data_IF_933988350214
#
_entry.id   IF_933988350214
#
_cell.length_a   1.000
_cell.length_b   1.000
_cell.length_c   1.000
_cell.angle_alpha   90.00
_cell.angle_beta   90.00
_cell.angle_gamma   90.00
#
_symmetry.space_group_name_H-M   'P 1'
#
loop_
_entity.id
_entity.type
_entity.pdbx_description
1 polymer ?
#
# COMPACT_ATOMS: atom_id res chain seq x y z
N UNK A 1 5.64 -15.52 -1.43
CA UNK A 1 4.67 -14.84 -2.31
C UNK A 1 5.38 -15.45 -3.87
N UNK A 2 6.32 -15.61 -4.29
CA UNK A 2 6.82 -15.84 -5.82
C UNK A 2 6.34 -17.46 -5.82
N UNK A 3 6.74 -18.67 -5.01
CA UNK A 3 6.55 -19.63 -5.62
C UNK A 3 5.04 -20.23 -5.59
N UNK A 4 4.12 -19.33 -5.00
CA UNK A 4 2.52 -19.48 -4.99
C UNK A 4 2.39 -18.60 -6.14
N UNK A 5 2.95 -17.58 -6.61
CA UNK A 5 2.83 -16.85 -8.15
C UNK A 5 2.93 -17.58 -9.29
N UNK A 6 4.35 -18.45 -9.21
CA UNK A 6 5.06 -19.24 -10.41
C UNK A 6 3.66 -20.53 -10.59
N UNK A 7 3.41 -20.99 -9.58
CA UNK A 7 2.18 -22.25 -9.34
C UNK A 7 0.85 -21.43 -10.17
N UNK A 8 0.39 -20.30 -10.05
CA UNK A 8 -0.95 -19.69 -10.63
C UNK A 8 -0.56 -19.50 -11.58
N UNK A 9 0.77 -19.00 -12.23
CA UNK A 9 1.07 -18.24 -13.83
C UNK A 9 0.58 -19.70 -14.48
N UNK A 10 1.60 -20.62 -13.45
CA UNK A 10 1.25 -22.35 -14.49
C UNK A 10 0.31 -22.55 -14.72
N UNK A 11 -0.84 -22.59 -14.07
CA UNK A 11 -2.23 -22.75 -14.26
C UNK A 11 -3.03 -22.17 -14.85
N UNK A 12 -2.72 -20.79 -15.63
CA UNK A 12 -3.15 -19.83 -16.45
C UNK A 12 -2.48 -19.79 -17.96
N UNK A 13 -1.37 -20.11 -18.15
CA UNK A 13 -0.73 -20.19 -18.94
C UNK A 13 -1.24 -20.48 -20.23
N UNK A 14 -2.17 -21.22 -20.53
CA UNK A 14 -3.03 -22.36 -21.74
C UNK A 14 -4.02 -21.13 -21.70
N UNK A 15 -4.62 -19.90 -20.78
CA UNK A 15 -5.51 -19.48 -20.86
C UNK A 15 -5.83 -18.45 -22.49
N UNK A 16 -7.01 -18.33 -22.84
CA UNK A 16 -6.96 -17.75 -23.97
C UNK A 16 -7.81 -16.29 -23.67
N UNK A 17 -8.04 -16.24 -22.12
CA UNK A 17 -8.92 -15.17 -21.96
C UNK A 17 -8.79 -14.49 -20.50
N UNK A 18 -7.54 -15.05 -19.84
CA UNK A 18 -6.77 -14.66 -19.31
C UNK A 18 -5.19 -14.88 -18.86
N UNK A 19 -4.43 -13.65 -18.54
CA UNK A 19 -2.89 -13.53 -18.07
C UNK A 19 -2.30 -13.40 -16.93
N UNK A 20 -1.58 -13.97 -16.15
CA UNK A 20 -1.27 -14.20 -14.98
C UNK A 20 0.54 -13.99 -15.35
N UNK A 21 1.03 -12.61 -14.66
CA UNK A 21 2.30 -12.74 -15.32
C UNK A 21 3.16 -11.91 -14.12
N UNK A 22 4.36 -11.73 -14.07
CA UNK A 22 5.10 -10.84 -13.55
C UNK A 22 6.14 -9.44 -14.48
N UNK A 23 6.09 -8.60 -13.05
CA UNK A 23 7.26 -7.80 -14.19
C UNK A 23 8.61 -7.13 -13.16
N UNK A 24 9.60 -7.62 -13.72
CA UNK A 24 10.75 -6.76 -12.80
C UNK A 24 10.70 -5.38 -13.31
N UNK A 25 10.43 -4.69 -11.63
CA UNK A 25 10.10 -3.56 -11.72
C UNK A 25 11.77 -2.52 -11.42
N UNK A 26 12.76 -3.54 -10.99
CA UNK A 26 13.72 -3.25 -11.04
C UNK A 26 14.78 -3.00 -11.88
N UNK A 27 14.31 -3.64 -13.06
CA UNK A 27 15.37 -3.78 -14.38
C UNK A 27 14.62 -3.10 -15.80
N UNK A 28 14.30 -3.86 -16.39
CA UNK A 28 13.67 -3.12 -17.96
C UNK A 28 12.13 -2.62 -17.51
N UNK A 29 11.35 -3.04 -16.63
CA UNK A 29 9.73 -2.97 -16.21
C UNK A 29 9.83 -1.73 -15.17
N UNK A 30 10.87 -1.08 -14.87
CA UNK A 30 11.04 -0.01 -14.38
C UNK A 30 9.69 1.10 -14.60
N UNK A 31 9.61 1.57 -15.49
CA UNK A 31 8.65 2.64 -16.38
C UNK A 31 7.67 2.24 -16.36
N UNK A 32 7.36 1.10 -16.84
CA UNK A 32 6.00 0.56 -16.83
C UNK A 32 5.34 0.35 -15.32
N UNK A 33 6.07 0.33 -14.43
CA UNK A 33 5.98 0.02 -12.92
C UNK A 33 5.87 1.21 -12.53
N UNK A 34 6.31 2.70 -12.86
CA UNK A 34 5.91 3.30 -12.62
C UNK A 34 4.96 4.46 -13.45
N UNK A 35 4.77 3.90 -14.43
CA UNK A 35 3.53 4.34 -15.28
C UNK A 35 1.94 3.65 -14.31
N UNK A 36 2.09 2.61 -13.92
CA UNK A 36 1.15 2.07 -13.06
C UNK A 36 1.34 2.54 -11.59
N UNK A 37 2.07 3.01 -11.32
CA UNK A 37 1.93 3.50 -10.04
C UNK A 37 2.26 2.76 -8.91
N UNK A 38 3.12 1.53 -9.32
CA UNK A 38 3.67 0.72 -8.47
C UNK A 38 4.50 0.97 -7.32
N UNK A 39 4.59 1.44 -6.47
CA UNK A 39 5.35 1.85 -4.98
C UNK A 39 6.17 1.18 -4.67
N UNK A 40 6.06 -0.50 -4.22
CA UNK A 40 6.57 -1.16 -3.41
C UNK A 40 6.49 -2.21 -3.61
N UNK A 41 6.83 -3.18 -3.14
CA UNK A 41 7.15 -4.96 -3.58
C UNK A 41 6.98 -5.65 -2.47
N UNK A 42 6.17 -6.92 -2.91
CA UNK A 42 4.99 -7.23 -3.83
C UNK A 42 3.75 -5.97 -4.17
N UNK A 43 3.98 -5.49 -5.17
CA UNK A 43 2.18 -5.45 -6.07
C UNK A 43 1.73 -5.96 -6.34
N UNK A 44 0.30 -6.03 -6.55
CA UNK A 44 -0.25 -7.10 -7.48
C UNK A 44 -1.58 -6.22 -7.85
N UNK A 45 -1.76 -5.97 -9.28
CA UNK A 45 -3.08 -5.60 -10.17
C UNK A 45 -3.54 -6.74 -10.69
N UNK A 46 -5.17 -6.13 -11.25
CA UNK A 46 -5.13 -7.05 -11.66
C UNK A 46 -6.34 -5.97 -12.62
N UNK A 47 -7.04 -6.39 -13.97
CA UNK A 47 -7.96 -5.45 -14.77
C UNK A 47 -7.92 -5.73 -16.07
N UNK A 48 -8.96 -4.47 -16.85
CA UNK A 48 -8.29 -4.26 -18.08
C UNK A 48 -6.72 -4.19 -17.67
N UNK A 49 -5.50 -4.06 -19.12
CA UNK A 49 -4.31 -3.98 -19.36
C UNK A 49 -4.16 -2.55 -19.08
N UNK A 50 -5.50 -1.52 -19.78
CA UNK A 50 -5.18 0.06 -19.78
C UNK A 50 -5.88 0.36 -18.48
N UNK A 51 -6.59 -0.62 -17.74
CA UNK A 51 -7.13 0.19 -16.83
C UNK A 51 -7.01 -0.57 -15.28
N UNK A 52 -5.85 -1.16 -14.88
CA UNK A 52 -5.56 -1.73 -14.07
C UNK A 52 -5.63 -1.21 -12.45
N UNK A 53 -6.52 -1.91 -11.55
CA UNK A 53 -7.08 -1.92 -10.05
C UNK A 53 -6.00 -2.57 -9.11
N UNK A 54 -5.60 -1.93 -7.92
CA UNK A 54 -5.13 -2.47 -6.68
C UNK A 54 -5.45 -3.85 -6.55
N UNK A 55 -4.95 -4.82 -6.55
CA UNK A 55 -4.83 -5.93 -5.82
C UNK A 55 -5.02 -5.53 -4.04
N UNK A 56 -5.73 -6.53 -3.15
CA UNK A 56 -5.93 -5.73 -1.70
C UNK A 56 -5.86 -7.42 -1.22
N UNK A 57 -5.99 -8.64 -1.79
CA UNK A 57 -6.58 -9.57 -0.81
C UNK A 57 -5.27 -10.57 -0.32
N UNK A 58 -5.78 -11.68 -0.02
CA UNK A 58 -4.69 -12.32 0.83
C UNK A 58 -3.34 -13.33 -0.19
N UNK A 59 -2.38 -13.34 0.40
CA UNK A 59 -1.20 -13.07 -0.95
C UNK A 59 -1.02 -14.90 -0.72
N UNK A 60 -1.37 -15.84 -0.02
CA UNK A 60 -1.44 -17.26 0.60
C UNK A 60 -1.93 -17.86 -1.28
N UNK A 61 -1.49 -19.34 -1.99
CA UNK A 61 -1.80 -19.60 -3.28
C UNK A 61 -3.49 -19.82 -3.01
N UNK A 62 -4.00 -20.07 -2.32
CA UNK A 62 -5.38 -20.01 -2.28
C UNK A 62 -6.10 -18.95 -2.75
N UNK A 63 -5.84 -17.69 -1.62
CA UNK A 63 -6.71 -16.65 -1.57
C UNK A 63 -6.44 -16.05 -3.31
N UNK A 64 -5.27 -16.55 -3.72
CA UNK A 64 -5.06 -15.90 -5.03
C UNK A 64 -5.79 -16.36 -6.29
N UNK A 65 -5.72 -18.07 -5.72
CA UNK A 65 -6.52 -18.90 -7.06
C UNK A 65 -7.67 -18.49 -7.03
N UNK A 66 -8.47 -18.55 -5.39
CA UNK A 66 -9.94 -18.23 -5.45
C UNK A 66 -9.97 -16.58 -6.34
N UNK A 67 -9.41 -15.50 -5.70
CA UNK A 67 -9.92 -14.42 -6.61
C UNK A 67 -9.34 -14.44 -8.03
N UNK A 68 -8.27 -15.14 -8.56
CA UNK A 68 -8.53 -15.43 -10.35
C UNK A 68 -9.41 -16.23 -10.69
N UNK A 69 -10.18 -16.88 -10.05
CA UNK A 69 -10.98 -17.78 -10.85
C UNK A 69 -12.53 -17.17 -10.85
N UNK A 70 -12.72 -15.86 -9.68
CA UNK A 70 -14.24 -15.17 -9.48
C UNK A 70 -13.25 -13.96 -10.73
N UNK A 71 -12.45 -13.40 -11.14
CA UNK A 71 -12.13 -11.98 -11.47
C UNK A 71 -11.27 -12.12 -12.90
N UNK A 72 -10.20 -13.22 -13.03
CA UNK A 72 -10.03 -13.08 -14.14
C UNK A 72 -10.82 -14.04 -15.35
N UNK A 73 -11.73 -13.23 -15.26
CA UNK A 73 -12.61 -13.73 -16.47
C UNK A 73 -12.79 -12.42 -17.30
N UNK A 74 -13.54 -12.45 -18.31
CA UNK A 74 -14.23 -11.00 -19.09
C UNK A 74 -14.72 -10.18 -18.08
N UNK A 75 -14.15 -8.83 -17.90
CA UNK A 75 -14.84 -7.90 -16.93
C UNK A 75 -15.76 -6.90 -17.76
N UNK A 76 -16.58 -6.47 -16.82
CA UNK A 76 -16.40 -4.73 -17.08
C UNK A 76 -15.57 -3.75 -17.78
N UNK A 77 -15.76 -3.60 -18.94
CA UNK A 77 -15.12 -2.66 -20.00
C UNK A 77 -15.70 -2.24 -20.79
N UNK A 78 -15.03 -1.21 -21.23
CA UNK A 78 -16.09 -0.39 -22.76
C UNK A 78 -16.09 -1.57 -24.24
N UNK A 79 -15.06 -2.82 -23.90
CA UNK A 79 -15.15 -3.81 -24.99
C UNK A 79 -16.05 -4.71 -24.31
N UNK A 80 -16.52 -4.88 -23.21
CA UNK A 80 -17.61 -5.88 -22.87
C UNK A 80 -18.49 -5.07 -22.18
N UNK A 81 -19.17 -4.21 -22.38
CA UNK A 81 -20.55 -3.44 -21.46
C UNK A 81 -21.27 -3.96 -21.08
N UNK A 82 -21.28 -5.28 -21.57
CA UNK A 82 -22.80 -6.24 -21.32
C UNK A 82 -22.58 -6.77 -19.59
N UNK A 83 -21.47 -6.55 -19.01
CA UNK A 83 -20.88 -7.74 -17.73
C UNK A 83 -20.41 -6.01 -16.95
N UNK A 84 -21.02 -5.17 -17.06
CA UNK A 84 -21.13 -4.06 -16.18
C UNK A 84 -22.28 -3.66 -15.55
N UNK A 85 -22.73 -3.25 -14.42
CA UNK A 85 -23.61 -2.62 -13.22
C UNK A 85 -23.96 -1.14 -14.26
N UNK A 86 -25.29 -0.61 -13.64
CA UNK A 86 -26.30 0.26 -14.73
C UNK A 86 -25.49 1.69 -14.27
N UNK A 87 -24.62 1.96 -13.23
CA UNK A 87 -23.98 3.07 -12.41
C UNK A 87 -22.35 2.82 -13.62
N UNK A 88 -21.46 2.25 -13.63
CA UNK A 88 -20.48 1.51 -14.69
C UNK A 88 -20.87 2.26 -16.07
N UNK A 89 -21.66 1.16 -16.41
CA UNK A 89 -21.89 1.48 -17.85
C UNK A 89 -22.36 2.94 -18.36
N UNK A 90 -23.46 3.75 -17.47
CA UNK A 90 -23.69 4.97 -17.34
C UNK A 90 -22.32 5.83 -17.61
N UNK A 91 -21.65 5.35 -16.94
CA UNK A 91 -20.12 6.17 -16.76
C UNK A 91 -19.27 5.78 -17.94
N UNK A 92 -19.35 4.74 -18.16
CA UNK A 92 -18.35 4.18 -19.83
C UNK A 92 -19.15 5.34 -20.66
N UNK A 93 -20.46 5.19 -20.96
CA UNK A 93 -21.07 5.46 -22.00
C UNK A 93 -20.59 7.61 -22.18
N UNK A 94 -21.12 7.61 -21.09
CA UNK A 94 -20.70 8.97 -20.50
C UNK A 94 -19.00 9.70 -21.07
N UNK A 95 -18.05 8.56 -20.88
CA UNK A 95 -16.75 9.00 -21.53
C UNK A 95 -16.55 8.62 -22.83
N UNK A 96 -17.48 7.45 -23.59
CA UNK A 96 -17.64 7.33 -24.84
C UNK A 96 -18.04 8.70 -25.53
N UNK A 97 -18.76 9.40 -25.11
CA UNK A 97 -19.54 10.37 -25.86
C UNK A 97 -18.85 11.79 -25.57
N UNK A 98 -17.71 11.72 -24.84
CA UNK A 98 -16.35 12.64 -24.54
C UNK A 98 -15.53 12.61 -26.13
N UNK A 99 -15.62 14.10 -26.36
CA UNK A 99 -14.46 13.73 -27.98
C UNK A 99 -12.61 13.13 -26.81
N UNK A 100 -12.10 13.26 -27.81
CA UNK A 100 -10.37 12.43 -27.46
C UNK A 100 -9.77 13.53 -26.87
N UNK A 101 -10.11 14.94 -27.18
CA UNK A 101 -9.18 16.09 -26.90
C UNK A 101 -9.81 16.69 -25.20
N UNK A 102 -11.06 16.36 -25.08
CA UNK A 102 -12.01 16.44 -23.26
C UNK A 102 -11.52 15.39 -22.86
N UNK A 103 -11.35 14.18 -23.24
CA UNK A 103 -10.60 12.95 -22.60
C UNK A 103 -9.38 13.05 -22.08
N UNK A 104 -8.43 13.52 -23.17
CA UNK A 104 -7.11 13.10 -22.69
C UNK A 104 -6.69 14.59 -21.34
N UNK A 105 -7.55 15.49 -21.81
CA UNK A 105 -7.59 16.85 -20.68
C UNK A 105 -8.00 16.10 -19.53
N UNK A 106 -8.79 15.28 -19.36
CA UNK A 106 -9.79 14.96 -18.15
C UNK A 106 -8.68 13.70 -17.45
N UNK A 107 -8.13 12.77 -18.49
CA UNK A 107 -6.83 12.07 -17.71
C UNK A 107 -5.61 12.73 -17.37
N UNK A 108 -5.59 14.01 -17.76
CA UNK A 108 -4.38 14.36 -17.74
C UNK A 108 -4.35 15.00 -16.36
N UNK A 109 -5.12 15.62 -16.22
CA UNK A 109 -6.12 16.65 -14.91
C UNK A 109 -5.92 15.48 -13.91
N UNK A 110 -6.25 14.34 -13.86
CA UNK A 110 -6.85 13.27 -12.46
C UNK A 110 -5.14 12.66 -12.51
N UNK A 111 -4.16 12.58 -13.53
CA UNK A 111 -3.02 11.90 -13.17
C UNK A 111 -2.13 12.89 -12.51
N UNK A 112 -2.28 13.70 -12.54
CA UNK A 112 -1.65 15.06 -12.07
C UNK A 112 -2.47 15.37 -10.46
N UNK A 113 -3.20 15.17 -10.42
CA UNK A 113 -4.04 15.20 -9.16
C UNK A 113 -3.51 14.13 -8.24
N UNK A 114 -3.55 13.22 -9.13
CA UNK A 114 -2.88 11.75 -8.15
C UNK A 114 -1.39 12.26 -7.93
N UNK A 115 -0.54 12.43 -9.04
CA UNK A 115 0.78 12.68 -8.91
C UNK A 115 0.95 13.67 -7.92
N UNK A 116 -0.06 14.70 -7.78
CA UNK A 116 0.26 15.67 -6.30
C UNK A 116 -0.24 15.22 -5.10
N UNK A 117 -1.17 14.20 -4.99
CA UNK A 117 -1.50 13.89 -3.87
C UNK A 117 -0.70 12.47 -3.21
N UNK A 118 0.12 11.94 -3.99
CA UNK A 118 1.35 11.24 -3.91
C UNK A 118 2.73 12.35 -3.41
N UNK A 119 3.12 12.98 -3.64
CA UNK A 119 3.76 14.16 -3.62
C UNK A 119 3.84 14.09 -2.34
N UNK A 120 2.38 15.28 -2.24
CA UNK A 120 2.12 15.91 -0.56
C UNK A 120 2.14 14.56 0.58
N UNK A 121 1.69 13.96 -0.07
CA UNK A 121 1.99 12.28 1.46
C UNK A 121 3.15 12.26 1.16
N UNK A 122 3.94 11.91 0.47
CA UNK A 122 5.42 11.90 0.42
C UNK A 122 5.98 12.83 1.73
N UNK A 123 5.82 14.20 1.35
CA UNK A 123 6.32 15.62 2.21
C UNK A 123 5.55 15.47 3.42
N UNK A 124 4.23 14.63 3.56
CA UNK A 124 3.66 14.45 5.06
C UNK A 124 4.71 13.35 5.84
N UNK A 125 5.03 12.24 5.27
CA UNK A 125 5.51 10.92 5.95
C UNK A 125 7.42 11.47 6.29
N UNK A 126 7.86 12.02 5.61
CA UNK A 126 8.76 12.79 5.66
C UNK A 126 9.41 14.04 6.99
N UNK A 127 7.97 14.44 6.99
CA UNK A 127 7.98 15.45 8.38
C UNK A 127 7.88 14.69 9.60
N UNK A 128 6.91 13.39 9.48
CA UNK A 128 6.70 12.73 10.23
C UNK A 128 7.56 11.57 11.19
N UNK A 129 8.72 11.40 10.28
CA UNK A 129 10.39 10.54 10.27
C UNK A 129 10.79 11.62 11.38
N UNK A 130 10.50 12.73 10.58
CA UNK A 130 11.70 13.88 11.32
C UNK A 130 11.36 14.04 13.12
N UNK A 131 9.78 14.19 13.32
CA UNK A 131 9.42 14.58 14.50
C UNK A 131 9.47 13.44 15.07
N UNK A 132 9.37 11.84 14.56
CA UNK A 132 9.67 10.81 15.35
C UNK A 132 11.55 10.16 16.20
N UNK A 133 12.04 11.14 15.10
CA UNK A 133 13.53 11.10 15.60
C UNK A 133 13.97 11.89 16.38
N UNK A 134 13.55 13.68 15.94
CA UNK A 134 13.83 14.27 17.25
C UNK A 134 12.81 13.48 18.87
N UNK A 135 11.87 13.53 18.45
CA UNK A 135 11.10 12.69 19.62
C UNK A 135 11.39 11.70 20.62
N UNK A 136 12.43 10.90 19.81
CA UNK A 136 13.03 9.58 20.19
C UNK A 136 14.42 9.94 20.90
N UNK A 137 15.33 11.27 20.15
CA UNK A 137 16.26 11.41 20.79
C UNK A 137 15.78 12.28 22.37
N UNK A 138 14.97 13.13 22.21
CA UNK A 138 14.72 13.88 23.46
C UNK A 138 14.03 12.82 24.57
N UNK A 139 13.38 12.03 24.45
CA UNK A 139 13.09 10.87 25.39
C UNK A 139 14.12 10.00 25.90
N UNK A 140 15.39 9.59 24.77
CA UNK A 140 16.57 8.91 25.21
C UNK A 140 17.20 9.86 26.25
N UNK A 141 17.84 11.31 26.25
CA UNK A 141 18.21 11.99 26.87
C UNK A 141 17.61 12.49 28.14
N UNK A 142 16.40 12.66 28.07
CA UNK A 142 15.73 12.93 29.09
C UNK A 142 15.42 11.55 30.70
N UNK A 143 15.44 10.27 29.41
CA UNK A 143 15.38 8.81 30.28
C UNK A 143 17.13 8.80 30.81
N UNK A 144 18.20 9.16 30.08
CA UNK A 144 19.70 9.06 30.92
C UNK A 144 19.17 10.38 31.79
N UNK A 145 19.23 11.40 31.73
CA UNK A 145 19.09 12.65 32.71
C UNK A 145 18.14 12.21 34.06
N UNK A 146 17.21 11.45 33.96
CA UNK A 146 16.35 10.84 35.29
C UNK A 146 17.39 9.68 35.78
N UNK A 147 18.27 8.63 35.17
CA UNK A 147 19.00 7.70 35.61
C UNK A 147 20.16 8.68 36.17
N UNK A 148 20.56 9.53 35.89
CA UNK A 148 21.63 10.47 36.10
C UNK A 148 21.24 10.98 37.48
N UNK A 149 20.16 11.46 37.40
CA UNK A 149 19.58 12.54 38.33
C UNK A 149 19.82 11.99 40.20
N UNK A 150 19.78 10.81 40.02
CA UNK A 150 20.18 9.88 41.09
C UNK A 150 19.05 9.20 41.88
N UNK A 151 17.80 8.99 41.01
CA UNK A 151 16.45 8.61 40.83
C UNK A 151 16.72 7.20 41.66
N UNK A 152 17.53 5.75 41.50
CA UNK A 152 18.25 4.88 41.88
C UNK A 152 18.35 5.23 43.35
N UNK A 153 19.28 5.99 43.78
CA UNK A 153 19.08 5.76 45.24
C UNK A 153 18.04 6.88 45.95
N UNK A 154 17.12 7.85 45.04
CA UNK A 154 16.09 7.84 45.98
C UNK A 154 15.59 6.69 46.39
N UNK A 155 15.18 6.05 45.49
CA UNK A 155 14.19 4.55 45.40
C UNK A 155 14.95 4.03 46.66
N UNK A 156 16.12 3.71 46.70
CA UNK A 156 17.06 3.04 47.45
C UNK A 156 16.68 3.29 49.06
N UNK A 157 16.81 5.41 49.18
CA UNK A 157 16.48 5.74 50.53
C UNK A 157 15.38 5.89 51.10
N UNK A 158 14.41 5.52 50.31
CA UNK A 158 12.53 5.18 50.43
C UNK A 158 12.29 3.91 50.69
N UNK A 159 13.10 2.47 50.43
CA UNK A 159 13.23 1.57 50.76
C UNK A 159 13.87 1.25 51.91
N UNK A 160 14.95 1.53 52.27
CA UNK A 160 15.74 1.83 53.97
C UNK A 160 14.44 2.80 54.93
N UNK A 161 14.06 3.72 54.55
CA UNK A 161 13.51 4.20 55.45
C UNK A 161 12.18 3.77 55.58
N UNK A 162 11.40 2.91 54.61
CA UNK A 162 10.18 1.70 54.91
C UNK A 162 10.35 0.63 55.73
N UNK A 163 11.69 -0.09 55.88
CA UNK A 163 12.18 -0.99 56.30
C UNK A 163 12.02 -0.67 57.83
N UNK A 164 13.22 0.30 58.33
CA UNK A 164 12.98 0.77 59.84
C UNK A 164 11.86 1.32 60.63
N UNK A 165 10.72 1.89 59.93
CA UNK A 165 9.69 2.25 60.24
C UNK A 165 8.79 0.95 60.92
N UNK A 166 9.24 0.11 60.28
CA UNK A 166 7.81 -1.44 60.42
C UNK A 166 9.34 -2.03 61.88
N UNK A 167 10.53 -1.91 61.99
CA UNK A 167 10.39 -2.61 63.39
C UNK A 167 10.53 -1.72 64.25
N UNK A 168 10.25 -0.32 64.24
CA UNK A 168 10.21 0.87 65.41
C UNK A 168 8.06 0.24 65.67
N UNK A 169 7.77 -0.62 65.48
CA UNK A 169 6.17 -0.40 66.11
C UNK A 169 6.18 -2.06 66.46
#
# INVERSE_FOLDING_TARGET
>A
MKPDWDSLMEEYSGSATALVADVDCTTEGKDLCSEHGVRGYPTIKYGDPSALEDYKGGRDLASLKKFAAENLKPMCSPANIDLCDDAKKAEIEKFMAMDDADLDASIKEKEALQQKTEADFKVLVEGLQKTYQEAMENKDKTIEEIKNSGLGLMKAVKSVKAKKGSEEL
#
